data_IF_761190331992
#
_entry.id   IF_761190331992
#
_cell.length_a   1.000
_cell.length_b   1.000
_cell.length_c   1.000
_cell.angle_alpha   90.00
_cell.angle_beta   90.00
_cell.angle_gamma   90.00
#
_symmetry.space_group_name_H-M   'P 1'
#
loop_
_entity.id
_entity.type
_entity.pdbx_description
1 polymer ?
#
# COMPACT_ATOMS: atom_id res chain seq x y z
N UNK A 1 -8.93 2.27 -11.94
CA UNK A 1 -7.58 1.29 -10.89
C UNK A 1 -6.76 0.83 -12.06
N UNK A 2 -5.29 0.32 -11.92
CA UNK A 2 -3.95 0.03 -12.70
C UNK A 2 -3.27 -0.60 -11.74
N UNK A 3 -2.26 -1.58 -12.60
CA UNK A 3 -1.85 -2.07 -11.54
C UNK A 3 -0.37 -0.88 -11.16
N UNK A 4 -0.31 -1.02 -10.03
CA UNK A 4 0.85 -0.10 -9.51
C UNK A 4 2.07 -0.99 -8.74
N UNK A 5 3.20 -0.49 -8.68
CA UNK A 5 4.52 -0.94 -8.09
C UNK A 5 5.08 0.11 -7.14
N UNK A 6 5.19 -0.68 -5.73
CA UNK A 6 5.97 0.37 -4.69
C UNK A 6 7.13 0.40 -5.07
N UNK A 7 7.88 -0.69 -5.38
CA UNK A 7 9.65 -0.62 -5.84
C UNK A 7 9.65 -1.72 -3.93
N UNK A 8 11.10 -2.43 -3.71
CA UNK A 8 11.78 -2.37 -2.81
C UNK A 8 11.04 -1.52 -1.03
N UNK A 9 11.16 -2.08 -0.44
CA UNK A 9 11.23 -1.77 1.02
C UNK A 9 12.40 -0.84 1.22
N UNK A 10 11.93 0.03 1.55
CA UNK A 10 13.72 1.29 1.78
C UNK A 10 13.79 0.67 3.36
N UNK A 11 14.99 0.77 3.57
CA UNK A 11 15.63 0.72 4.76
C UNK A 11 15.18 1.04 6.02
N UNK A 12 14.87 2.47 5.86
CA UNK A 12 14.50 3.76 6.85
C UNK A 12 13.04 3.21 7.43
N UNK A 13 12.17 2.29 6.57
CA UNK A 13 11.04 2.09 6.40
C UNK A 13 10.65 0.73 7.26
N UNK A 14 11.86 -0.04 6.68
CA UNK A 14 12.18 -1.67 7.64
C UNK A 14 12.11 -1.53 8.66
N UNK A 15 13.23 -0.17 8.79
CA UNK A 15 13.96 0.11 10.81
C UNK A 15 12.70 0.45 11.55
N UNK A 16 12.10 1.58 10.62
CA UNK A 16 10.66 1.97 11.44
C UNK A 16 9.58 0.63 12.13
N UNK A 17 9.37 0.07 10.83
CA UNK A 17 8.26 -1.35 11.22
C UNK A 17 9.10 -2.08 12.49
N UNK A 18 10.33 -2.92 12.28
CA UNK A 18 10.94 -3.33 13.15
C UNK A 18 10.70 -2.69 14.63
N UNK A 19 10.93 -1.87 14.77
CA UNK A 19 10.60 -0.48 16.09
C UNK A 19 9.11 -0.84 16.33
N UNK A 20 8.07 -0.53 15.27
CA UNK A 20 7.01 -0.62 16.00
C UNK A 20 6.16 -1.81 16.22
N UNK A 21 6.01 -2.84 15.12
CA UNK A 21 6.33 -4.70 15.63
C UNK A 21 6.26 -5.02 16.80
N UNK A 22 7.62 -4.05 17.34
CA UNK A 22 8.25 -5.11 18.82
C UNK A 22 7.88 -4.26 19.76
N UNK A 23 7.44 -3.22 19.65
CA UNK A 23 6.25 -2.04 20.66
C UNK A 23 5.05 -3.17 20.89
N UNK A 24 4.60 -3.36 19.62
CA UNK A 24 3.24 -3.27 19.66
C UNK A 24 3.08 -4.93 20.13
N UNK A 25 3.98 -6.08 19.62
CA UNK A 25 3.78 -7.50 20.37
C UNK A 25 4.60 -7.60 21.94
N UNK A 26 5.23 -6.52 22.60
CA UNK A 26 4.88 -6.11 24.10
C UNK A 26 4.07 -5.62 24.36
N UNK A 27 3.27 -4.27 23.75
CA UNK A 27 2.22 -3.72 24.38
C UNK A 27 0.89 -5.18 24.01
N UNK A 28 0.57 -5.78 23.46
CA UNK A 28 -0.45 -7.07 23.65
C UNK A 28 0.25 -8.35 25.00
N UNK A 29 1.33 -8.40 24.51
CA UNK A 29 2.02 -9.38 25.49
C UNK A 29 1.78 -8.71 27.15
N UNK A 30 1.38 -7.96 27.21
CA UNK A 30 1.00 -7.08 28.25
C UNK A 30 -0.42 -6.74 28.55
N UNK A 31 -1.22 -7.13 27.71
CA UNK A 31 -2.75 -6.84 27.60
C UNK A 31 -3.19 -5.37 27.42
N UNK A 32 -2.17 -4.47 26.48
CA UNK A 32 -2.34 -3.13 26.36
C UNK A 32 -2.29 -2.77 24.73
N UNK A 33 -3.49 -2.10 24.46
CA UNK A 33 -4.18 -1.77 23.36
C UNK A 33 -2.83 -1.35 21.66
N UNK A 34 -2.51 -1.57 20.98
CA UNK A 34 -1.40 -1.03 20.32
C UNK A 34 -1.80 0.36 19.62
N UNK A 35 -0.55 1.21 19.80
CA UNK A 35 -0.98 2.21 18.98
C UNK A 35 -0.29 2.08 17.67
N UNK A 36 -0.78 2.29 16.93
CA UNK A 36 -0.75 2.11 15.65
C UNK A 36 -0.71 4.00 14.73
N UNK A 37 0.40 4.33 15.16
CA UNK A 37 0.82 5.89 15.11
C UNK A 37 2.74 5.18 13.86
N UNK A 38 2.85 6.38 13.51
CA UNK A 38 4.20 6.05 13.17
C UNK A 38 4.42 6.30 11.03
N UNK A 39 3.12 6.71 10.70
CA UNK A 39 3.08 6.69 9.17
C UNK A 39 3.70 7.49 8.46
N UNK A 40 3.89 8.71 9.02
CA UNK A 40 4.20 10.30 8.49
C UNK A 40 5.09 9.99 7.64
N UNK A 41 6.29 9.55 7.81
CA UNK A 41 7.98 8.80 7.09
C UNK A 41 7.06 8.11 5.97
N UNK A 42 5.99 7.28 6.32
CA UNK A 42 5.63 5.99 4.88
C UNK A 42 4.92 6.92 3.53
N UNK A 43 4.08 7.62 4.40
CA UNK A 43 3.24 8.59 3.63
C UNK A 43 4.53 9.44 2.88
N UNK A 44 5.21 9.92 2.33
CA UNK A 44 5.90 10.82 1.61
C UNK A 44 6.01 10.23 0.55
N UNK A 45 6.71 9.23 1.03
CA UNK A 45 7.58 7.87 -0.30
C UNK A 45 6.77 6.83 -1.11
N UNK A 46 5.23 6.56 -0.23
CA UNK A 46 4.42 6.07 -0.71
C UNK A 46 3.51 6.88 -1.88
N UNK A 47 3.01 8.54 -1.62
CA UNK A 47 2.73 9.13 -2.75
C UNK A 47 3.34 9.53 -4.10
N UNK A 48 4.95 9.16 -3.92
CA UNK A 48 6.28 9.49 -4.66
C UNK A 48 5.82 8.54 -5.71
N UNK A 49 5.64 7.10 -4.81
CA UNK A 49 5.77 6.42 -6.21
C UNK A 49 4.90 5.25 -6.46
N UNK A 50 3.87 6.12 -6.26
CA UNK A 50 2.08 5.47 -6.38
C UNK A 50 2.23 6.70 -7.15
N UNK A 51 2.69 8.05 -7.79
CA UNK A 51 2.47 8.94 -8.96
C UNK A 51 0.86 10.00 -8.44
N UNK A 52 1.08 9.83 -7.10
CA UNK A 52 -0.22 10.90 -6.17
C UNK A 52 -1.23 10.71 -7.27
N UNK A 53 -1.72 9.25 -6.73
CA UNK A 53 -3.29 8.87 -7.81
C UNK A 53 -3.59 8.03 -5.87
N UNK A 54 -4.85 8.31 -6.07
CA UNK A 54 -5.56 6.90 -5.07
C UNK A 54 -5.11 5.51 -6.22
N UNK A 55 -4.79 4.90 -4.86
CA UNK A 55 -4.59 3.58 -5.44
C UNK A 55 -6.06 2.74 -6.06
N UNK A 56 -6.91 3.52 -5.27
CA UNK A 56 -8.15 2.18 -5.90
C UNK A 56 -9.09 2.70 -7.21
N UNK A 57 -9.53 4.72 -6.99
CA UNK A 57 -10.19 5.18 -7.93
C UNK A 57 -9.19 5.90 -8.67
N UNK A 58 -7.80 5.44 -8.87
CA UNK A 58 -7.00 7.05 -9.17
C UNK A 58 -7.07 8.18 -9.47
N UNK A 59 -7.81 8.76 -8.94
CA UNK A 59 -8.04 10.53 -8.41
C UNK A 59 -6.83 11.01 -7.66
N UNK A 60 -6.64 11.91 -8.49
CA UNK A 60 -5.55 12.87 -8.02
C UNK A 60 -5.36 13.86 -6.51
N UNK A 61 -4.52 13.07 -5.71
CA UNK A 61 -4.49 13.71 -4.46
C UNK A 61 -3.02 14.67 -4.25
N UNK A 62 -2.65 15.26 -5.42
CA UNK A 62 -2.03 16.22 -4.84
C UNK A 62 -2.19 17.15 -3.84
N UNK A 63 -3.45 17.34 -3.55
CA UNK A 63 -4.13 18.43 -3.22
C UNK A 63 -4.88 17.87 -1.67
N UNK A 64 -4.69 16.52 -1.25
CA UNK A 64 -5.32 15.98 -0.41
C UNK A 64 -4.66 15.16 1.08
N UNK A 65 -5.31 15.29 2.28
CA UNK A 65 -4.22 15.19 3.26
C UNK A 65 -3.94 14.10 3.70
N UNK A 66 -4.75 12.55 3.66
CA UNK A 66 -4.97 11.19 4.30
C UNK A 66 -4.84 10.51 3.37
N UNK A 67 -3.76 10.13 3.38
CA UNK A 67 -2.93 9.18 2.47
C UNK A 67 -2.40 7.60 2.58
N UNK A 68 -1.84 7.45 3.91
CA UNK A 68 -1.52 5.78 3.86
C UNK A 68 -2.46 4.87 4.15
N UNK A 69 -3.51 3.90 3.38
CA UNK A 69 -4.25 2.99 3.65
C UNK A 69 -3.01 1.56 3.73
N UNK A 70 -4.03 1.02 4.42
CA UNK A 70 -3.71 -0.55 4.73
C UNK A 70 -4.87 -1.81 4.13
N UNK A 71 -4.30 -2.43 2.90
CA UNK A 71 -4.80 -3.33 2.22
C UNK A 71 -5.55 -4.19 2.93
N UNK A 72 -5.29 -4.82 3.87
CA UNK A 72 -5.32 -5.58 5.58
C UNK A 72 -5.37 -4.85 6.36
N UNK A 73 -6.63 -4.55 7.20
CA UNK A 73 -7.07 -3.54 8.28
C UNK A 73 -6.02 -3.69 9.57
N UNK A 74 -5.54 -2.68 9.92
CA UNK A 74 -4.52 -2.67 11.16
C UNK A 74 -5.02 -3.10 12.61
N UNK A 75 -6.34 -2.76 12.89
CA UNK A 75 -7.32 -2.36 14.59
C UNK A 75 -8.22 -3.39 14.09
N UNK A 76 -9.06 -3.16 12.96
CA UNK A 76 -9.93 -3.83 13.59
C UNK A 76 -10.55 -4.86 11.86
N UNK A 77 -11.09 -6.18 11.45
CA UNK A 77 -11.95 -6.55 10.73
C UNK A 77 -13.10 -6.35 10.51
N UNK A 78 -13.82 -5.84 9.76
CA UNK A 78 -15.53 -4.95 10.10
C UNK A 78 -16.16 -5.77 8.32
N UNK A 79 -16.34 -7.36 8.16
CA UNK A 79 -16.83 -7.56 7.22
C UNK A 79 -18.51 -7.77 7.31
N UNK A 80 -19.24 -8.44 6.09
CA UNK A 80 -20.59 -8.60 6.51
C UNK A 80 -20.18 -10.28 6.76
N UNK A 81 -21.17 -10.47 8.20
CA UNK A 81 -20.99 -11.65 8.70
C UNK A 81 -20.07 -11.68 10.14
N UNK A 82 -20.30 -13.41 10.30
CA UNK A 82 -19.57 -13.48 11.73
C UNK A 82 -17.82 -13.10 11.25
N UNK A 83 -17.37 -12.31 11.65
CA UNK A 83 -15.43 -12.82 11.31
C UNK A 83 -14.60 -13.19 13.03
N UNK A 84 -14.41 -14.30 12.50
CA UNK A 84 -13.54 -14.88 13.87
C UNK A 84 -11.87 -13.71 13.70
N UNK A 85 -11.86 -13.61 15.30
CA UNK A 85 -10.46 -13.35 15.19
C UNK A 85 -10.73 -11.19 14.72
N UNK A 86 -11.65 -10.67 14.97
CA UNK A 86 -11.87 -9.61 14.43
C UNK A 86 -10.74 -8.42 14.28
N UNK A 87 -9.77 -8.77 15.75
CA UNK A 87 -8.42 -7.56 15.69
C UNK A 87 -7.38 -8.57 15.37
N UNK A 88 -7.30 -9.26 14.33
CA UNK A 88 -6.26 -9.71 13.17
C UNK A 88 -5.52 -8.43 12.24
N UNK A 89 -4.06 -8.88 11.90
CA UNK A 89 -3.59 -8.40 11.41
C UNK A 89 -2.74 -7.26 11.25
N UNK A 90 -2.80 -7.25 12.79
CA UNK A 90 -1.64 -6.15 13.73
C UNK A 90 -0.79 -5.97 13.53
N UNK A 91 -0.38 -7.46 13.19
CA UNK A 91 1.21 -7.51 13.05
C UNK A 91 1.78 -6.84 11.84
N UNK A 92 0.62 -6.95 10.26
CA UNK A 92 1.25 -6.09 9.43
C UNK A 92 0.68 -5.12 8.80
N UNK A 93 0.62 -4.23 10.62
CA UNK A 93 0.26 -2.48 10.18
C UNK A 93 1.18 -1.86 10.18
N UNK A 94 2.56 -1.72 9.66
CA UNK A 94 3.83 -1.48 9.17
C UNK A 94 4.28 -2.14 7.97
N UNK A 95 3.87 -3.30 7.60
CA UNK A 95 4.66 -3.86 6.48
C UNK A 95 3.93 -2.98 5.31
N UNK A 96 5.35 -2.85 4.49
CA UNK A 96 5.66 -2.31 3.33
C UNK A 96 4.52 -2.96 2.18
N UNK A 97 3.93 -4.08 2.14
CA UNK A 97 3.12 -4.76 0.85
C UNK A 97 2.10 -4.92 1.57
N UNK A 98 1.80 -4.10 2.96
CA UNK A 98 0.12 -4.05 3.32
C UNK A 98 -0.21 -2.31 3.60
N UNK A 99 1.28 -1.58 2.81
CA UNK A 99 0.93 -0.61 3.04
C UNK A 99 0.76 0.11 1.48
N UNK A 100 -0.54 1.11 1.27
CA UNK A 100 -0.70 1.59 0.18
C UNK A 100 -0.95 3.28 0.49
N UNK A 101 -1.02 3.83 -0.73
CA UNK A 101 -1.90 5.19 -1.01
C UNK A 101 -3.20 5.90 -1.87
N UNK A 102 -4.42 5.71 -0.74
CA UNK A 102 -5.53 6.23 -1.17
C UNK A 102 -5.86 7.58 -0.48
N UNK A 103 -7.05 7.84 -1.51
CA UNK A 103 -7.84 9.13 -1.00
C UNK A 103 -8.56 8.81 0.40
N UNK A 104 -9.38 9.68 0.62
CA UNK A 104 -10.25 9.67 2.26
C UNK A 104 -11.46 9.19 2.04
N UNK A 105 -12.19 9.15 0.53
CA UNK A 105 -13.06 8.68 -0.19
C UNK A 105 -13.17 6.58 0.28
N UNK A 106 -12.19 6.46 -0.25
CA UNK A 106 -11.91 5.13 -0.62
C UNK A 106 -11.18 4.36 0.38
N UNK A 107 -10.28 5.15 1.18
CA UNK A 107 -10.05 4.49 2.56
C UNK A 107 -10.49 4.71 3.74
N UNK A 108 -11.32 6.15 4.38
CA UNK A 108 -11.80 6.10 5.17
C UNK A 108 -13.14 6.28 5.11
N UNK A 109 -14.03 6.24 3.91
CA UNK A 109 -15.72 6.24 3.70
C UNK A 109 -15.80 5.32 3.41
N UNK A 110 -15.05 4.22 2.10
CA UNK A 110 -15.79 3.42 2.12
C UNK A 110 -15.02 2.17 2.31
N UNK A 111 -14.29 1.75 1.81
CA UNK A 111 -13.31 0.51 2.35
C UNK A 111 -13.26 0.37 3.84
N UNK A 112 -12.66 1.37 4.89
CA UNK A 112 -12.88 1.58 5.78
C UNK A 112 -11.93 0.16 6.78
N UNK A 113 -12.29 -0.68 7.27
CA UNK A 113 -11.71 -1.92 7.99
C UNK A 113 -12.77 -3.25 7.00
N UNK A 114 -13.40 -2.96 5.83
CA UNK A 114 -13.54 -4.04 5.14
C UNK A 114 -12.17 -4.68 4.32
N UNK A 115 -12.51 -6.50 4.53
CA UNK A 115 -11.61 -7.28 3.74
C UNK A 115 -12.06 -8.56 3.99
N UNK A 116 -13.02 -8.91 3.16
CA UNK A 116 -13.72 -9.92 3.25
C UNK A 116 -12.90 -10.44 2.53
N UNK A 117 -12.96 -12.38 2.77
CA UNK A 117 -12.45 -13.23 1.35
C UNK A 117 -13.46 -14.17 1.03
N UNK A 118 -12.70 -14.92 0.08
CA UNK A 118 -13.33 -15.60 -1.11
C UNK A 118 -14.19 -17.01 0.24
N UNK A 119 -15.45 -17.33 0.04
CA UNK A 119 -15.83 -18.09 0.50
C UNK A 119 -14.26 -19.77 1.04
N UNK A 120 -14.76 -20.08 2.03
CA UNK A 120 -13.53 -20.97 2.48
C UNK A 120 -12.15 -20.85 2.46
N UNK A 121 -12.07 -19.69 1.66
CA UNK A 121 -10.83 -19.37 2.22
C UNK A 121 -10.30 -19.15 3.93
N UNK A 122 -9.34 -19.48 4.51
CA UNK A 122 -8.71 -18.84 5.55
C UNK A 122 -8.00 -17.44 5.53
N UNK A 123 -7.99 -16.81 6.93
CA UNK A 123 -7.20 -15.33 7.07
C UNK A 123 -5.69 -16.10 7.33
N UNK A 124 -4.91 -15.23 7.43
CA UNK A 124 -3.56 -15.52 7.36
C UNK A 124 -3.27 -15.73 9.05
N UNK A 125 -2.46 -16.67 8.93
CA UNK A 125 -1.98 -16.84 10.34
C UNK A 125 -1.06 -15.72 11.26
N UNK A 126 -0.97 -15.62 12.33
CA UNK A 126 0.11 -14.55 13.19
C UNK A 126 1.61 -15.04 13.00
N UNK A 127 2.31 -13.78 11.94
CA UNK A 127 3.32 -14.57 11.67
C UNK A 127 3.77 -15.51 10.30
N UNK A 128 2.48 -15.80 9.90
CA UNK A 128 2.96 -16.73 8.41
C UNK A 128 2.22 -15.45 7.42
N UNK A 129 3.06 -15.93 6.28
CA UNK A 129 2.97 -14.64 5.31
C UNK A 129 3.14 -15.48 3.78
N UNK A 130 2.61 -16.36 4.13
CA UNK A 130 2.24 -17.33 3.10
C UNK A 130 1.22 -17.13 2.04
N UNK A 131 0.73 -15.47 1.51
CA UNK A 131 -0.08 -14.83 0.52
C UNK A 131 -0.92 -16.03 -0.14
N UNK A 132 -0.35 -17.06 -0.60
CA UNK A 132 -1.18 -17.90 -1.43
C UNK A 132 -2.20 -18.65 -0.47
N UNK A 133 -2.03 -19.04 0.82
CA UNK A 133 -3.46 -19.33 1.58
C UNK A 133 -4.44 -18.02 1.84
N UNK A 134 -4.93 -17.31 1.50
CA UNK A 134 -5.32 -16.46 1.83
C UNK A 134 -5.94 -15.75 0.65
N UNK A 135 -7.39 -15.29 -0.01
CA UNK A 135 -7.77 -15.15 -1.15
C UNK A 135 -9.08 -14.39 -1.18
N UNK A 136 -8.34 -12.77 -0.81
CA UNK A 136 -9.52 -11.65 -0.83
C UNK A 136 -9.73 -11.65 -1.72
N UNK A 137 -11.37 -11.27 -1.67
CA UNK A 137 -12.26 -10.50 -2.43
C UNK A 137 -12.08 -8.91 -2.91
N UNK A 138 -11.37 -7.72 -1.95
CA UNK A 138 -10.38 -6.85 -2.55
C UNK A 138 -9.16 -7.35 -3.86
N UNK A 139 -9.57 -6.39 -5.14
CA UNK A 139 -8.17 -6.78 -5.93
C UNK A 139 -7.14 -5.88 -4.98
N UNK A 140 -5.92 -6.98 -4.94
CA UNK A 140 -5.05 -6.01 -5.15
C UNK A 140 -4.22 -5.59 -6.00
N UNK A 141 -4.20 -4.12 -5.85
CA UNK A 141 -3.48 -3.12 -7.04
C UNK A 141 -1.97 -3.52 -7.28
N UNK A 142 -1.40 -4.12 -6.60
CA UNK A 142 0.12 -4.55 -7.13
C UNK A 142 0.27 -5.77 -7.44
N UNK A 143 -0.41 -7.15 -6.77
CA UNK A 143 -0.20 -8.15 -6.87
C UNK A 143 -1.46 -8.94 -7.95
N UNK A 144 -2.36 -8.34 -7.75
CA UNK A 144 -3.34 -8.48 -9.43
C UNK A 144 -2.83 -7.84 -10.61
N UNK A 145 -3.53 -8.57 -11.86
CA UNK A 145 -3.76 -7.15 -12.74
C UNK A 145 -5.40 -6.73 -12.85
N UNK A 146 -5.45 -5.34 -12.29
CA UNK A 146 -6.77 -4.95 -11.74
C UNK A 146 -7.78 -4.71 -13.11
N UNK A 147 -7.39 -4.63 -14.44
CA UNK A 147 -7.47 -4.55 -15.38
C UNK A 147 -8.15 -6.12 -15.63
N UNK A 148 -8.03 -7.42 -14.81
CA UNK A 148 -8.68 -8.78 -15.32
C UNK A 148 -10.20 -8.40 -14.52
N UNK A 149 -10.27 -7.68 -13.54
CA UNK A 149 -11.20 -7.84 -13.14
C UNK A 149 -12.19 -6.96 -13.11
N UNK A 150 -11.66 -5.65 -13.44
CA UNK A 150 -13.02 -4.11 -13.24
C UNK A 150 -12.32 -3.28 -14.90
N UNK A 151 -13.21 -3.41 -15.41
CA UNK A 151 -13.31 -2.19 -16.47
C UNK A 151 -14.34 -1.13 -16.68
N UNK A 152 -14.41 -0.16 -17.21
CA UNK A 152 -15.35 0.48 -17.50
C UNK A 152 -16.38 0.41 -19.01
N UNK A 153 -17.70 0.82 -18.71
CA UNK A 153 -18.42 1.38 -19.92
C UNK A 153 -19.39 2.01 -19.30
N UNK A 154 -20.20 3.00 -20.83
CA UNK A 154 -20.95 3.66 -21.06
C UNK A 154 -22.32 3.17 -20.32
N UNK A 155 -23.36 3.49 -19.46
CA UNK A 155 -24.52 3.36 -19.29
C UNK A 155 -25.06 4.32 -19.70
N UNK A 156 -26.23 3.51 -20.40
CA UNK A 156 -27.00 5.15 -21.02
C UNK A 156 -28.03 5.25 -20.03
N UNK A 157 -28.88 4.60 -18.79
CA UNK A 157 -29.26 4.76 -17.56
C UNK A 157 -28.87 6.03 -17.17
N UNK A 158 -27.79 5.49 -15.90
CA UNK A 158 -27.49 7.32 -15.72
C UNK A 158 -26.38 7.70 -16.23
N UNK A 159 -26.18 7.82 -17.97
CA UNK A 159 -25.57 8.54 -18.47
C UNK A 159 -24.43 9.32 -18.10
N UNK A 160 -23.45 7.94 -17.77
CA UNK A 160 -22.11 8.17 -17.31
C UNK A 160 -21.51 6.82 -17.38
N UNK A 161 -20.00 6.70 -17.67
CA UNK A 161 -19.44 5.85 -17.35
C UNK A 161 -18.73 5.18 -16.04
N UNK A 162 -19.61 3.80 -16.18
CA UNK A 162 -19.23 3.04 -14.79
C UNK A 162 -18.27 1.81 -14.91
N UNK A 163 -17.99 1.64 -13.81
CA UNK A 163 -17.11 0.28 -13.39
C UNK A 163 -18.34 -0.77 -13.65
N UNK A 164 -17.32 -1.96 -14.40
CA UNK A 164 -18.03 -3.14 -13.87
C UNK A 164 -17.10 -4.50 -13.92
N UNK A 165 -17.86 -5.41 -13.69
CA UNK A 165 -16.67 -6.90 -13.27
C UNK A 165 -16.76 -7.31 -14.20
N UNK A 166 -15.50 -7.05 -14.99
CA UNK A 166 -14.98 -7.88 -15.98
C UNK A 166 -14.51 -9.41 -15.97
N UNK A 167 -15.46 -10.16 -16.77
CA UNK A 167 -15.48 -11.54 -17.29
C UNK A 167 -16.02 -12.61 -15.85
N UNK A 168 -17.09 -11.89 -15.13
CA UNK A 168 -17.79 -12.65 -13.85
C UNK A 168 -16.92 -12.45 -13.09
N UNK A 169 -15.95 -11.51 -12.73
CA UNK A 169 -14.78 -11.53 -11.53
C UNK A 169 -15.95 -11.35 -10.25
N UNK A 170 -15.32 -11.76 -9.35
CA UNK A 170 -16.21 -11.80 -7.58
C UNK A 170 -15.34 -10.81 -6.99
N UNK A 171 -14.04 -10.62 -7.49
CA UNK A 171 -12.98 -9.90 -6.68
C UNK A 171 -13.54 -8.45 -7.13
N UNK A 172 -13.44 -8.43 -8.58
CA UNK A 172 -14.35 -6.80 -9.15
C UNK A 172 -15.43 -6.71 -8.86
N UNK A 173 -16.48 -7.37 -8.63
CA UNK A 173 -16.99 -6.90 -8.29
C UNK A 173 -17.58 -6.38 -6.94
N UNK A 174 -16.83 -7.20 -5.96
CA UNK A 174 -16.50 -7.34 -4.68
C UNK A 174 -16.39 -5.48 -4.04
N UNK A 175 -14.97 -5.26 -5.17
CA UNK A 175 -14.13 -4.26 -4.94
C UNK A 175 -14.94 -2.79 -5.41
N UNK A 176 -15.86 -3.24 -6.48
CA UNK A 176 -16.59 -1.98 -7.23
C UNK A 176 -17.67 -1.31 -6.18
N UNK A 177 -18.35 -2.87 -5.16
CA UNK A 177 -19.11 -2.59 -4.18
C UNK A 177 -18.41 -1.68 -2.96
N UNK A 178 -17.76 -2.45 -2.80
CA UNK A 178 -16.92 -2.13 -1.51
C UNK A 178 -16.16 -0.63 -1.36
N UNK A 179 -15.50 -0.11 -2.45
CA UNK A 179 -15.16 0.96 -2.57
C UNK A 179 -16.17 2.35 -3.34
N UNK A 180 -17.45 1.62 -3.24
CA UNK A 180 -18.90 2.29 -4.27
C UNK A 180 -18.08 3.17 -5.75
N UNK A 181 -17.26 3.07 -6.33
CA UNK A 181 -16.55 3.27 -7.36
C UNK A 181 -17.82 3.58 -8.71
N UNK A 182 -19.17 3.23 -8.74
CA UNK A 182 -20.12 3.58 -9.37
C UNK A 182 -20.35 4.84 -9.35
N UNK A 183 -20.38 5.19 -7.82
CA UNK A 183 -21.21 6.29 -7.08
C UNK A 183 -20.06 7.68 -7.54
N UNK A 184 -18.49 7.70 -8.02
CA UNK A 184 -17.52 8.33 -8.30
C UNK A 184 -18.10 9.48 -9.72
N UNK A 185 -18.45 10.21 -9.48
CA UNK A 185 -18.56 11.56 -10.71
C UNK A 185 -17.46 12.07 -11.46
N UNK A 186 -16.06 12.00 -10.17
CA UNK A 186 -14.64 12.27 -11.21
C UNK A 186 -14.62 11.41 -12.33
N UNK A 187 -14.72 10.04 -12.40
CA UNK A 187 -14.23 9.59 -13.24
C UNK A 187 -14.97 10.28 -14.81
N UNK A 188 -16.51 10.47 -14.97
CA UNK A 188 -16.83 10.65 -15.66
C UNK A 188 -16.88 12.43 -16.23
N UNK A 189 -16.72 13.31 -14.87
CA UNK A 189 -15.67 14.64 -15.15
C UNK A 189 -14.38 14.22 -16.39
N UNK A 190 -13.60 13.43 -15.68
CA UNK A 190 -12.46 12.85 -16.46
C UNK A 190 -12.70 12.68 -17.85
N UNK A 191 -13.57 11.74 -18.10
CA UNK A 191 -14.01 11.40 -19.84
C UNK A 191 -14.38 12.70 -20.59
N UNK A 192 -15.11 13.68 -19.72
CA UNK A 192 -15.58 15.08 -20.56
C UNK A 192 -14.86 16.07 -20.78
N UNK A 193 -13.58 16.15 -19.87
CA UNK A 193 -13.01 17.36 -19.66
C UNK A 193 -11.26 16.90 -20.16
N UNK A 194 -11.05 15.32 -20.21
CA UNK A 194 -9.71 15.24 -20.42
C UNK A 194 -9.53 14.13 -21.52
N UNK A 195 -10.69 13.17 -21.58
CA UNK A 195 -10.75 12.12 -22.79
C UNK A 195 -11.34 12.47 -24.04
N UNK A 196 -12.99 12.98 -24.06
CA UNK A 196 -13.67 13.75 -24.77
C UNK A 196 -12.92 14.68 -25.93
N UNK A 197 -12.15 15.75 -25.68
CA UNK A 197 -11.96 16.60 -26.37
C UNK A 197 -10.39 15.71 -27.50
N UNK A 198 -9.86 14.84 -26.77
CA UNK A 198 -9.16 14.07 -27.98
C UNK A 198 -9.70 12.67 -28.65
N UNK A 199 -11.26 12.49 -28.69
CA UNK A 199 -11.47 11.69 -29.26
C UNK A 199 -12.64 12.73 -30.37
N UNK A 200 -12.73 13.56 -30.07
CA UNK A 200 -13.27 14.41 -31.18
C UNK A 200 -12.01 15.10 -32.38
N UNK A 201 -11.08 15.17 -31.54
CA UNK A 201 -9.80 15.54 -32.54
C UNK A 201 -9.38 14.38 -33.29
N UNK A 202 -9.62 12.92 -33.01
CA UNK A 202 -9.22 11.81 -33.64
C UNK A 202 -10.22 11.64 -34.39
N UNK A 203 -11.64 11.77 -34.16
CA UNK A 203 -12.77 11.53 -35.28
C UNK A 203 -12.33 12.61 -36.35
N UNK A 204 -12.57 13.44 -36.18
CA UNK A 204 -12.28 14.89 -36.93
C UNK A 204 -10.56 14.96 -38.15
N UNK A 205 -10.17 13.54 -37.53
CA UNK A 205 -8.42 13.68 -37.90
C UNK A 205 -8.38 12.86 -39.06
N UNK A 206 -7.93 13.16 -40.72
CA UNK A 206 -8.43 12.27 -41.56
C UNK A 206 -6.58 11.76 -41.50
N UNK A 207 -6.90 10.20 -42.18
CA UNK A 207 -5.96 8.84 -42.31
C UNK A 207 -4.35 9.39 -41.47
N UNK A 208 -4.04 10.28 -43.13
CA UNK A 208 -2.59 10.87 -43.00
C UNK A 208 -1.75 11.33 -41.41
N UNK A 209 -2.99 12.26 -40.67
CA UNK A 209 -2.22 13.08 -39.63
C UNK A 209 -2.30 11.88 -38.41
N UNK A 210 -3.58 10.69 -38.79
CA UNK A 210 -4.34 10.17 -37.40
C UNK A 210 -2.94 9.43 -36.62
N UNK A 211 -2.31 8.61 -36.58
CA UNK A 211 -0.93 8.33 -36.35
C UNK A 211 -0.31 9.31 -34.88
N UNK A 212 -0.49 10.09 -35.85
CA UNK A 212 0.51 11.38 -35.06
C UNK A 212 -0.71 12.07 -33.65
N UNK A 213 -1.64 12.47 -34.23
CA UNK A 213 -2.72 12.64 -33.30
C UNK A 213 -3.32 11.50 -31.99
N UNK A 214 -3.06 10.55 -32.24
CA UNK A 214 -3.30 9.03 -31.66
C UNK A 214 -2.10 9.37 -30.71
N UNK A 215 -0.73 9.70 -31.33
CA UNK A 215 0.66 9.54 -30.10
C UNK A 215 0.51 10.65 -29.17
N UNK A 216 -0.13 11.53 -29.70
CA UNK A 216 -0.24 12.98 -28.71
C UNK A 216 -0.85 12.70 -27.38
N UNK A 217 -2.48 12.18 -28.23
CA UNK A 217 -3.26 12.13 -27.48
C UNK A 217 -3.06 10.47 -26.11
N UNK A 218 -2.16 9.80 -26.74
CA UNK A 218 -1.93 8.15 -26.17
C UNK A 218 -0.62 8.84 -24.75
N UNK A 219 0.41 9.70 -25.46
CA UNK A 219 1.42 10.39 -24.75
C UNK A 219 0.49 11.17 -23.63
N UNK A 220 -0.58 12.41 -23.44
CA UNK A 220 -1.17 12.97 -22.75
C UNK A 220 -2.03 12.63 -21.66
N UNK A 221 -2.66 11.59 -22.24
CA UNK A 221 -3.57 10.62 -21.44
C UNK A 221 -3.09 9.72 -20.62
N UNK A 222 -1.93 9.22 -21.03
CA UNK A 222 -1.60 8.13 -20.05
C UNK A 222 -0.07 8.50 -19.37
N UNK A 223 0.21 9.62 -19.32
CA UNK A 223 1.50 10.21 -18.88
C UNK A 223 1.46 9.51 -17.13
N UNK A 224 2.32 9.38 -16.39
CA UNK A 224 2.13 8.68 -15.08
C UNK A 224 1.25 9.48 -13.83
N UNK A 225 1.84 10.84 -13.59
CA UNK A 225 0.84 11.54 -12.90
C UNK A 225 -0.83 11.77 -13.71
N UNK A 226 -1.12 11.33 -14.79
CA UNK A 226 -2.40 11.12 -14.81
C UNK A 226 -3.85 10.16 -13.89
N UNK A 227 -4.59 10.95 -14.13
CA UNK A 227 -5.83 10.12 -13.22
C UNK A 227 -6.59 9.04 -14.23
N UNK A 228 -6.99 8.10 -13.98
CA UNK A 228 -7.99 7.17 -14.52
C UNK A 228 -7.65 6.78 -15.81
N UNK A 229 -6.36 6.15 -15.86
CA UNK A 229 -5.58 5.55 -17.03
C UNK A 229 -6.95 4.22 -17.27
N UNK A 230 -7.08 3.51 -16.47
CA UNK A 230 -7.83 2.49 -16.64
C UNK A 230 -9.35 2.87 -17.79
N UNK A 231 -9.82 3.83 -17.51
CA UNK A 231 -11.13 4.66 -17.66
C UNK A 231 -10.88 5.23 -19.21
N UNK A 232 -9.62 5.78 -19.72
CA UNK A 232 -9.36 6.46 -20.47
C UNK A 232 -9.09 5.16 -21.74
N UNK A 233 -8.30 4.71 -21.29
CA UNK A 233 -8.09 2.80 -22.32
C UNK A 233 -9.56 2.41 -22.87
N UNK A 234 -10.35 2.78 -21.69
CA UNK A 234 -11.57 1.75 -22.26
C UNK A 234 -12.34 2.43 -23.31
N UNK A 235 -12.36 3.87 -22.50
CA UNK A 235 -12.94 5.30 -23.64
C UNK A 235 -12.64 5.03 -25.09
N UNK A 236 -11.16 4.90 -25.22
CA UNK A 236 -10.55 4.82 -26.33
C UNK A 236 -10.67 3.40 -27.16
N UNK A 237 -10.42 2.13 -26.38
CA UNK A 237 -11.19 1.18 -27.26
C UNK A 237 -12.29 0.90 -27.71
N UNK A 238 -13.63 1.69 -26.93
CA UNK A 238 -15.04 1.69 -27.18
C UNK A 238 -15.23 2.76 -28.23
N UNK A 239 -14.53 3.76 -28.59
CA UNK A 239 -14.43 4.52 -29.60
C UNK A 239 -13.95 4.04 -30.78
N UNK A 240 -12.99 3.56 -31.16
CA UNK A 240 -11.68 3.44 -31.73
C UNK A 240 -11.36 1.74 -31.44
N UNK A 241 -12.44 0.63 -32.14
CA UNK A 241 -12.53 -0.36 -31.71
C UNK A 241 -11.04 -1.04 -33.08
N UNK A 242 -10.77 -2.54 -31.98
CA UNK A 242 -9.65 -3.22 -32.49
C UNK A 242 -9.17 -3.54 -33.93
N UNK A 243 -10.18 -3.51 -34.68
CA UNK A 243 -10.26 -3.32 -36.63
C UNK A 243 -10.07 -2.20 -37.16
N UNK A 244 -10.44 -1.32 -36.45
CA UNK A 244 -10.10 0.25 -36.60
C UNK A 244 -8.21 0.67 -36.63
N UNK A 245 -8.20 0.37 -35.12
CA UNK A 245 -6.81 0.47 -34.74
C UNK A 245 -5.72 0.07 -35.41
N UNK A 246 -5.94 -1.82 -35.37
CA UNK A 246 -5.28 -2.29 -36.55
C UNK A 246 -5.01 -1.93 -37.49
N UNK A 247 -6.25 -1.37 -38.50
CA UNK A 247 -5.76 -0.95 -39.94
C UNK A 247 -5.10 0.70 -39.58
N UNK A 248 -5.58 1.57 -38.90
CA UNK A 248 -4.60 2.57 -38.76
C UNK A 248 -3.30 2.35 -38.13
N UNK A 249 -2.89 1.24 -37.61
CA UNK A 249 -1.67 1.06 -36.81
C UNK A 249 -1.40 2.01 -35.80
N UNK A 250 -2.77 1.43 -34.95
CA UNK A 250 -2.56 2.44 -33.27
C UNK A 250 -2.91 1.30 -31.96
N UNK A 251 -2.03 1.48 -31.67
CA UNK A 251 -1.42 0.86 -30.19
C UNK A 251 -2.13 2.07 -29.21
N UNK A 252 -2.77 1.08 -28.33
CA UNK A 252 -3.22 1.12 -27.10
C UNK A 252 -2.08 1.23 -26.09
N UNK A 253 -1.87 1.60 -24.47
CA UNK A 253 -0.78 1.29 -24.83
C UNK A 253 -1.32 0.75 -23.41
N UNK A 254 0.11 -0.61 -22.62
CA UNK A 254 0.09 -1.17 -21.38
C UNK A 254 0.10 -0.52 -20.49
N UNK A 255 -1.16 -0.49 -19.41
CA UNK A 255 -0.94 0.23 -17.95
C UNK A 255 -0.99 -0.39 -16.93
N UNK A 256 -0.30 0.81 -16.03
CA UNK A 256 0.31 -0.09 -14.74
C UNK A 256 1.75 -0.06 -14.90
N UNK A 257 2.40 0.00 -14.04
CA UNK A 257 3.94 -1.18 -13.71
C UNK A 257 3.64 -2.34 -13.69
N UNK A 258 4.50 -2.83 -14.84
CA UNK A 258 5.06 -4.01 -15.18
C UNK A 258 6.27 -4.53 -14.42
N UNK A 259 6.50 -4.24 -13.32
CA UNK A 259 7.78 -5.00 -12.58
C UNK A 259 7.41 -5.74 -11.96
N UNK A 260 8.04 -6.50 -11.72
CA UNK A 260 8.31 -8.09 -11.31
C UNK A 260 8.59 -7.78 -9.73
N UNK A 261 7.64 -8.26 -9.29
CA UNK A 261 7.74 -8.13 -7.51
C UNK A 261 9.14 -8.56 -6.97
N UNK A 262 9.87 -8.28 -5.92
CA UNK A 262 10.47 -9.31 -5.37
C UNK A 262 10.01 -9.53 -4.06
N UNK A 263 9.35 -10.98 -3.97
CA UNK A 263 8.91 -11.29 -2.55
C UNK A 263 9.44 -11.37 -1.32
N UNK A 264 9.69 -9.81 -0.92
CA UNK A 264 10.40 -10.38 1.14
C UNK A 264 9.44 -11.18 1.89
N UNK A 265 9.93 -12.34 3.20
CA UNK A 265 8.96 -12.18 4.30
C UNK A 265 9.15 -10.85 4.99
N UNK A 266 7.75 -9.84 4.99
CA UNK A 266 8.20 -8.94 5.96
C UNK A 266 8.17 -8.88 7.75
N UNK A 267 7.94 -10.53 8.22
CA UNK A 267 7.66 -10.33 9.58
C UNK A 267 9.36 -11.19 9.95
N UNK A 268 10.39 -11.58 8.72
CA UNK A 268 11.20 -11.76 9.02
C UNK A 268 12.19 -10.23 9.86
N UNK A 269 12.51 -10.23 11.04
CA UNK A 269 13.57 -9.58 11.29
C UNK A 269 14.57 -9.12 10.90
N UNK A 270 15.05 -9.25 9.83
CA UNK A 270 16.02 -9.37 8.95
C UNK A 270 17.48 -9.29 9.44
N UNK A 271 18.29 -10.70 9.81
CA UNK A 271 19.22 -10.07 10.63
C UNK A 271 20.15 -9.84 10.31
N UNK A 272 20.13 -8.91 8.89
CA UNK A 272 21.07 -8.01 8.23
C UNK A 272 20.93 -6.72 9.24
N UNK A 273 20.30 -6.24 9.47
CA UNK A 273 19.77 -5.03 10.25
C UNK A 273 20.69 -4.62 12.03
N UNK A 274 19.92 -6.30 12.26
CA UNK A 274 20.83 -6.25 14.02
C UNK A 274 22.25 -6.11 13.83
N UNK A 275 22.94 -5.48 15.23
CA UNK A 275 24.46 -5.17 15.10
C UNK A 275 24.48 -6.66 15.77
N UNK A 276 25.84 -7.24 15.86
CA UNK A 276 26.57 -8.61 16.12
C UNK A 276 26.24 -8.90 17.68
N UNK A 277 26.08 -7.92 18.48
CA UNK A 277 25.47 -7.94 19.67
C UNK A 277 24.20 -8.44 20.44
N UNK A 278 23.52 -8.77 19.08
CA UNK A 278 21.96 -9.11 19.14
C UNK A 278 22.03 -10.54 19.24
N UNK A 279 22.95 -10.61 18.61
CA UNK A 279 23.13 -12.62 18.72
C UNK A 279 23.07 -13.43 20.12
N UNK A 280 23.77 -12.20 20.80
CA UNK A 280 23.97 -13.21 22.36
C UNK A 280 22.70 -12.90 22.79
N UNK A 281 22.05 -12.16 22.91
CA UNK A 281 20.75 -11.95 23.67
C UNK A 281 19.55 -13.11 23.35
N UNK A 282 18.68 -12.69 24.53
CA UNK A 282 17.68 -13.37 24.71
C UNK A 282 16.48 -12.94 23.56
N UNK A 283 15.43 -13.50 23.04
CA UNK A 283 14.77 -12.88 22.31
C UNK A 283 13.55 -12.00 23.27
N UNK A 284 13.17 -12.14 24.20
CA UNK A 284 12.36 -10.64 24.98
C UNK A 284 13.28 -9.55 24.51
N UNK A 285 14.91 -9.88 25.35
CA UNK A 285 15.83 -8.42 25.24
C UNK A 285 16.00 -8.00 23.93
N UNK A 286 15.55 -8.75 22.96
CA UNK A 286 16.25 -8.07 21.54
C UNK A 286 14.78 -7.58 21.05
N UNK A 287 13.70 -8.21 21.68
CA UNK A 287 12.42 -7.00 21.25
C UNK A 287 11.97 -6.23 22.48
N UNK A 288 12.58 -6.20 23.16
CA UNK A 288 12.83 -4.92 24.04
C UNK A 288 13.66 -3.93 23.79
N UNK A 289 14.48 -4.10 22.73
CA UNK A 289 15.67 -3.44 22.57
C UNK A 289 14.69 -2.51 20.69
N UNK A 290 14.54 -3.70 20.04
CA UNK A 290 14.15 -2.83 19.06
C UNK A 290 12.63 -2.11 19.50
N UNK A 291 12.10 -2.23 20.10
CA UNK A 291 10.77 -1.38 20.64
C UNK A 291 11.69 -0.19 21.21
N UNK A 292 12.25 -0.12 21.65
CA UNK A 292 13.01 1.23 22.28
C UNK A 292 12.52 2.43 21.34
N UNK A 293 12.04 3.58 21.38
CA UNK A 293 12.16 4.78 21.05
C UNK A 293 13.06 5.77 21.27
N UNK A 294 13.35 6.42 19.99
CA UNK A 294 14.39 6.89 19.99
C UNK A 294 14.80 8.58 20.81
N UNK A 295 13.99 8.87 21.44
CA UNK A 295 13.37 9.47 22.50
C UNK A 295 13.36 9.17 24.12
N UNK A 296 13.45 7.90 24.21
CA UNK A 296 13.40 7.18 25.33
C UNK A 296 13.98 7.40 26.24
N UNK A 297 13.81 7.99 27.58
CA UNK A 297 14.47 8.42 28.71
C UNK A 297 13.77 7.80 30.22
N UNK A 298 14.70 7.83 31.16
CA UNK A 298 13.86 7.02 32.67
C UNK A 298 14.15 5.38 32.93
N UNK A 299 13.09 5.33 33.54
CA UNK A 299 13.27 4.25 34.00
C UNK A 299 13.39 2.95 33.34
N UNK A 300 12.00 2.73 31.90
CA UNK A 300 12.50 1.76 30.89
C UNK A 300 13.61 1.84 30.72
N UNK A 301 14.39 2.73 30.34
CA UNK A 301 15.86 2.72 29.50
C UNK A 301 17.01 2.18 30.37
N UNK A 302 17.06 2.38 31.99
CA UNK A 302 17.29 2.30 32.73
C UNK A 302 17.40 0.46 33.57
N UNK A 303 16.40 0.27 33.14
CA UNK A 303 16.13 -1.04 33.75
C UNK A 303 16.52 -1.95 32.57
N UNK A 304 16.86 -2.19 31.17
CA UNK A 304 16.77 -2.27 29.90
C UNK A 304 18.41 -2.25 29.72
N UNK A 305 19.27 -1.38 30.26
CA UNK A 305 20.73 -0.95 30.19
C UNK A 305 21.41 -1.68 31.02
N UNK A 306 21.02 -2.02 32.60
CA UNK A 306 20.99 -2.65 33.82
C UNK A 306 20.74 -4.76 33.58
N UNK A 307 19.68 -4.55 32.71
CA UNK A 307 19.86 -6.08 32.22
C UNK A 307 20.32 -6.45 31.21
N UNK A 308 21.28 -5.58 30.20
CA UNK A 308 22.33 -6.15 29.39
C UNK A 308 23.76 -5.41 29.77
N UNK A 309 24.00 -5.23 30.47
CA UNK A 309 25.12 -5.24 31.69
C UNK A 309 25.25 -6.48 32.52
N UNK A 310 24.20 -6.72 33.41
CA UNK A 310 24.34 -8.23 33.85
C UNK A 310 24.99 -9.33 33.11
N UNK A 311 24.58 -9.13 31.38
CA UNK A 311 24.73 -10.40 30.86
C UNK A 311 26.49 -10.80 30.83
N UNK A 312 27.39 -9.35 30.59
CA UNK A 312 28.79 -9.29 30.23
C UNK A 312 29.24 -7.95 30.48
N UNK A 313 30.81 -7.85 30.48
CA UNK A 313 30.91 -6.22 30.24
C UNK A 313 30.94 -6.23 28.82
N UNK A 314 30.17 -4.70 28.90
CA UNK A 314 30.45 -4.08 27.10
C UNK A 314 31.27 -2.94 27.40
N UNK A 315 31.63 -2.73 25.89
CA UNK A 315 32.29 -1.07 25.56
C UNK A 315 30.97 -0.45 25.18
N UNK A 316 31.65 1.02 25.30
CA UNK A 316 30.51 2.07 24.70
C UNK A 316 30.39 1.98 23.44
N UNK A 317 31.16 1.28 22.95
CA UNK A 317 30.46 1.35 21.15
C UNK A 317 29.56 -0.01 21.32
N UNK A 318 29.56 -0.82 21.51
CA UNK A 318 28.74 -1.88 21.55
C UNK A 318 27.60 -1.60 22.37
N UNK A 319 27.15 -0.75 23.43
CA UNK A 319 26.02 -0.31 23.73
C UNK A 319 25.82 0.62 22.56
N UNK A 320 26.40 1.36 22.07
CA UNK A 320 26.13 1.99 20.81
C UNK A 320 25.08 1.50 20.02
N UNK A 321 25.87 0.62 19.43
CA UNK A 321 25.44 0.03 18.29
C UNK A 321 24.09 -1.11 18.77
N UNK A 322 23.96 -1.59 20.03
CA UNK A 322 22.46 -2.16 20.09
C UNK A 322 21.64 -1.50 20.65
N UNK A 323 21.85 0.22 20.97
CA UNK A 323 20.84 0.50 21.19
C UNK A 323 20.45 1.60 20.62
N UNK A 324 21.08 1.68 19.18
CA UNK A 324 20.93 2.26 18.14
C UNK A 324 21.42 4.10 18.38
N UNK A 325 22.33 3.96 19.03
CA UNK A 325 22.67 5.12 19.53
C UNK A 325 23.71 5.93 19.59
N UNK A 326 23.83 7.32 19.46
CA UNK A 326 25.69 7.31 19.74
C UNK A 326 26.23 7.65 20.80
N UNK A 327 27.47 7.00 20.80
CA UNK A 327 28.03 6.56 22.02
C UNK A 327 28.44 7.68 23.23
N UNK A 328 28.48 9.05 22.60
CA UNK A 328 28.40 10.24 23.41
C UNK A 328 26.98 10.12 24.42
N UNK A 329 25.60 9.22 23.74
CA UNK A 329 24.66 9.41 24.54
C UNK A 329 24.06 8.03 25.24
N UNK A 330 25.37 7.33 25.03
CA UNK A 330 25.59 5.85 26.17
C UNK A 330 26.12 6.30 27.20
N UNK A 331 27.44 7.20 27.09
CA UNK A 331 28.43 7.77 27.98
C UNK A 331 27.62 8.69 28.90
N UNK A 332 26.45 9.37 28.45
CA UNK A 332 25.73 10.42 29.29
C UNK A 332 24.64 9.33 29.98
N UNK A 333 24.17 8.74 29.36
CA UNK A 333 22.75 7.55 30.52
C UNK A 333 23.84 7.25 31.19
N UNK A 334 24.80 6.45 31.32
CA UNK A 334 25.73 5.47 32.34
C UNK A 334 26.30 6.40 33.42
N UNK A 335 26.31 7.60 33.37
CA UNK A 335 27.15 8.59 34.47
C UNK A 335 25.69 9.22 35.02
N UNK A 336 24.68 8.85 34.43
CA UNK A 336 23.23 9.41 35.34
C UNK A 336 22.82 8.48 36.14
N UNK A 337 23.12 7.21 35.41
CA UNK A 337 23.07 5.86 36.45
C UNK A 337 23.85 6.19 37.83
N UNK A 338 22.91 5.71 39.13
CA UNK A 338 23.57 6.12 39.91
C UNK A 338 24.33 5.07 40.93
#
# INVERSE_FOLDING_TARGET
MIRVFRGSEPKEMRLARRRFLAAAILARRAGRSVDFSGYAEMKELLVERLNYKCVYCEFDLRREGNPVEHFRPKARVENEGNVPDPDRYWWLAWTWENLFFACGKCNTHQKKNQFPLEPGSAPLDEYDFDLDKEKPLLVDPENDEPRDHIRFRWSPARQKWLPYAFSNSARGAATIKILNLDEDDHAQQHVEHSVMPWVEQLEDTGDNELQKVWTRATRSLFAPNRPFHALSWDVLDMRFPRSFREKHRLQLPVLGDQSTRIQSNPIDFDQADDPPEFYDLSDDLKLKLRALPDAEKGETLRELLEEVQSLRSWTNAELARLFGRAESTIKRWLRQMP
#
